data_IF_901481645405
#
_entry.id   IF_901481645405
#
_cell.length_a   1.000
_cell.length_b   1.000
_cell.length_c   1.000
_cell.angle_alpha   90.00
_cell.angle_beta   90.00
_cell.angle_gamma   90.00
#
_symmetry.space_group_name_H-M   'P 1'
#
loop_
_entity.id
_entity.type
_entity.pdbx_description
1 polymer ?
#
# COMPACT_ATOMS: atom_id res chain seq x y z
N UNK A 1 6.49 2.95 -1.55
CA UNK A 1 5.81 2.17 -1.30
C UNK A 1 4.34 1.89 -1.97
N UNK A 2 3.77 3.13 -2.47
CA UNK A 2 2.69 3.39 -3.70
C UNK A 2 3.28 3.20 -5.25
N UNK A 3 4.98 3.42 -5.36
CA UNK A 3 5.24 3.72 -6.71
C UNK A 3 5.19 1.89 -7.20
N UNK A 4 5.11 1.75 -8.77
CA UNK A 4 4.96 0.91 -9.10
C UNK A 4 6.21 0.10 -9.32
N UNK A 5 7.33 0.50 -9.40
CA UNK A 5 9.02 0.05 -9.21
C UNK A 5 8.83 -0.86 -7.88
N UNK A 6 7.71 -0.69 -7.09
CA UNK A 6 8.29 -1.52 -5.72
C UNK A 6 7.03 -2.30 -5.49
N UNK A 7 6.26 -2.68 -6.65
CA UNK A 7 5.36 -3.73 -6.53
C UNK A 7 6.01 -5.07 -7.30
N UNK A 8 5.91 -5.97 -6.46
CA UNK A 8 6.34 -7.60 -6.37
C UNK A 8 5.46 -8.19 -7.75
N UNK A 9 4.44 -7.85 -8.14
CA UNK A 9 3.59 -7.95 -9.12
C UNK A 9 4.10 -7.27 -10.61
N UNK A 10 4.35 -7.82 -11.89
CA UNK A 10 4.64 -6.98 -12.86
C UNK A 10 3.32 -5.97 -13.49
N UNK A 11 2.37 -5.63 -12.71
CA UNK A 11 1.11 -5.02 -13.28
C UNK A 11 1.42 -3.42 -12.69
N UNK A 12 1.04 -2.27 -13.65
CA UNK A 12 0.51 -1.05 -12.99
C UNK A 12 -0.54 -0.80 -12.38
N UNK A 13 -0.45 -0.57 -10.58
CA UNK A 13 -1.52 0.17 -10.17
C UNK A 13 -2.50 1.36 -10.33
N UNK A 14 -1.91 1.97 -11.01
CA UNK A 14 -2.59 3.29 -11.78
C UNK A 14 -3.11 2.85 -13.41
N UNK A 15 -3.29 1.82 -13.49
CA UNK A 15 -4.32 1.10 -14.58
C UNK A 15 -5.59 0.22 -13.67
N UNK A 16 -5.72 0.22 -12.39
CA UNK A 16 -6.22 -0.16 -11.60
C UNK A 16 -6.99 0.83 -10.45
N UNK A 17 -7.94 0.20 -9.54
CA UNK A 17 -8.04 0.47 -8.54
C UNK A 17 -8.11 -0.11 -7.18
N UNK A 18 -7.71 0.20 -6.08
CA UNK A 18 -7.53 -0.23 -4.82
C UNK A 18 -9.11 -0.64 -4.39
N UNK A 19 -8.80 -2.08 -4.21
CA UNK A 19 -10.55 -2.44 -3.46
C UNK A 19 -9.77 -2.24 -2.25
N UNK A 20 -8.87 -2.91 -1.81
CA UNK A 20 -8.71 -3.00 -0.04
C UNK A 20 -6.84 -2.47 -0.13
N UNK A 21 -5.89 -2.03 0.75
CA UNK A 21 -4.76 -2.15 0.99
C UNK A 21 -4.23 -2.34 2.46
N UNK A 22 -2.67 -2.79 2.51
CA UNK A 22 -2.81 -2.86 3.94
C UNK A 22 -0.96 -2.47 3.98
N UNK A 23 -0.37 -1.55 4.81
CA UNK A 23 0.51 -1.53 4.86
C UNK A 23 1.11 -1.25 5.92
N UNK A 24 2.30 -2.26 6.23
CA UNK A 24 2.76 -3.02 7.69
C UNK A 24 4.20 -2.21 7.86
N UNK A 25 4.38 -1.39 8.78
CA UNK A 25 5.88 -0.82 8.79
C UNK A 25 6.61 -1.10 10.08
N UNK A 26 7.56 -1.43 9.85
CA UNK A 26 8.53 -2.05 11.08
C UNK A 26 9.76 -1.13 11.58
N UNK A 27 9.64 -1.42 12.72
CA UNK A 27 11.44 -0.57 13.37
C UNK A 27 10.27 0.76 14.56
N UNK A 28 11.42 1.50 14.82
CA UNK A 28 11.03 2.39 15.93
C UNK A 28 10.28 3.62 15.30
N UNK A 29 9.33 4.11 15.00
CA UNK A 29 8.03 5.24 14.29
C UNK A 29 7.14 4.96 15.24
N UNK A 30 6.94 6.87 15.12
CA UNK A 30 5.17 7.09 15.47
C UNK A 30 4.23 6.85 14.91
N UNK A 31 3.77 5.87 15.53
CA UNK A 31 2.30 5.68 14.86
C UNK A 31 1.53 6.83 14.68
N UNK A 32 0.97 7.62 15.17
CA UNK A 32 0.66 9.05 14.49
C UNK A 32 1.01 9.56 13.01
N UNK A 33 2.54 9.45 13.43
CA UNK A 33 2.92 9.76 12.01
C UNK A 33 2.84 8.74 10.38
N UNK A 34 2.52 7.74 11.09
CA UNK A 34 2.06 6.81 9.77
C UNK A 34 1.52 6.91 9.76
N UNK A 35 -0.15 7.32 10.36
CA UNK A 35 -1.38 7.38 10.22
C UNK A 35 -1.43 8.66 9.52
N UNK A 36 -1.01 10.12 9.54
CA UNK A 36 -1.37 11.58 8.79
C UNK A 36 -0.60 11.03 7.44
N UNK A 37 0.36 9.93 7.72
CA UNK A 37 1.02 9.87 5.98
C UNK A 37 0.30 9.51 5.00
N UNK A 38 -0.53 8.08 5.68
CA UNK A 38 -1.28 7.35 4.88
C UNK A 38 -2.83 7.64 4.38
N UNK A 39 -3.38 8.44 5.33
CA UNK A 39 -4.10 9.44 5.07
C UNK A 39 -4.10 10.50 4.20
N UNK A 40 -2.74 11.40 4.07
CA UNK A 40 -2.31 12.10 3.00
C UNK A 40 -2.24 11.72 1.81
N UNK A 41 -1.70 10.37 2.07
CA UNK A 41 -1.72 9.28 0.58
C UNK A 41 -2.89 9.46 -0.33
N UNK A 42 -3.91 8.86 0.56
CA UNK A 42 -5.17 8.40 0.26
C UNK A 42 -6.22 9.34 -0.34
N UNK A 43 -6.02 10.55 0.58
CA UNK A 43 -6.54 12.29 -0.34
C UNK A 43 -5.87 12.49 -1.45
N UNK A 44 -4.56 12.40 -1.45
CA UNK A 44 -3.85 12.77 -2.67
C UNK A 44 -4.39 11.73 -3.72
N UNK A 45 -4.55 10.80 -3.92
CA UNK A 45 -4.85 9.66 -4.96
C UNK A 45 -6.32 9.05 -4.74
N UNK A 46 -7.45 9.62 -4.11
CA UNK A 46 -8.34 9.42 -3.88
C UNK A 46 -8.69 8.21 -5.16
N UNK A 47 -9.20 9.20 -6.32
CA UNK A 47 -9.33 8.69 -7.43
C UNK A 47 -8.46 6.90 -7.99
N UNK A 48 -7.10 6.61 -7.40
CA UNK A 48 -7.34 5.30 -6.93
C UNK A 48 -8.12 4.22 -6.30
N UNK A 49 -8.49 5.17 -5.43
CA UNK A 49 -9.22 3.32 -4.36
C UNK A 49 -10.97 3.70 -4.79
N UNK A 50 -11.68 2.56 -4.21
CA UNK A 50 -13.22 2.27 -4.64
C UNK A 50 -13.77 3.33 -4.10
N UNK A 51 -14.50 4.21 -4.31
CA UNK A 51 -15.40 5.24 -2.85
C UNK A 51 -16.38 3.97 -2.04
N UNK A 52 -16.77 2.71 -3.05
CA UNK A 52 -18.10 2.51 -1.74
C UNK A 52 -17.49 1.18 -0.89
N UNK A 53 -16.03 1.20 -1.20
CA UNK A 53 -15.49 0.49 0.54
C UNK A 53 -15.12 1.26 1.05
N UNK A 54 -15.45 2.56 2.48
CA UNK A 54 -14.88 3.36 3.02
C UNK A 54 -13.48 3.02 3.91
N UNK A 55 -12.72 3.87 3.92
CA UNK A 55 -11.75 3.27 5.00
C UNK A 55 -10.74 2.40 4.43
N UNK A 56 -10.95 1.84 3.16
CA UNK A 56 -10.21 0.76 2.80
C UNK A 56 -8.44 0.06 3.03
N UNK A 57 -8.21 1.05 3.16
CA UNK A 57 -6.59 0.95 3.59
C UNK A 57 -6.62 0.89 5.16
N UNK A 58 -5.38 -0.45 5.54
CA UNK A 58 -5.03 -0.21 7.01
C UNK A 58 -3.33 0.01 7.02
N UNK A 59 -3.06 0.55 8.03
CA UNK A 59 -1.76 0.69 8.78
C UNK A 59 -1.67 -0.19 9.34
N UNK A 60 -0.54 -0.78 10.21
CA UNK A 60 0.38 -1.44 11.21
C UNK A 60 1.82 -1.36 11.49
N UNK A 61 2.14 -1.50 12.41
CA UNK A 61 3.27 -0.83 13.04
C UNK A 61 4.02 -1.79 13.95
N UNK A 62 5.31 -2.37 13.88
CA UNK A 62 5.72 -3.46 14.41
C UNK A 62 7.43 -2.70 14.81
N UNK A 63 7.64 -2.84 16.17
CA UNK A 63 8.76 -2.51 16.41
C UNK A 63 10.22 -2.74 16.52
N UNK A 64 10.00 -4.30 16.04
CA UNK A 64 10.72 -5.01 15.39
C UNK A 64 11.32 -5.01 14.14
N UNK A 65 12.59 -4.21 13.90
CA UNK A 65 12.68 -4.18 12.25
C UNK A 65 13.42 -5.75 11.91
N UNK A 66 13.27 -5.69 10.43
CA UNK A 66 13.57 -7.11 9.71
C UNK A 66 15.36 -6.98 9.84
N UNK A 67 16.18 -8.09 9.79
CA UNK A 67 17.78 -8.13 9.63
C UNK A 67 18.47 -7.19 8.75
N UNK A 68 19.56 -6.42 9.24
CA UNK A 68 20.03 -5.54 8.19
C UNK A 68 19.49 -4.31 7.98
N UNK A 69 18.49 -3.69 8.40
CA UNK A 69 17.73 -2.31 8.32
C UNK A 69 16.80 -1.78 9.48
N UNK A 70 17.17 -0.58 9.95
CA UNK A 70 16.20 0.15 10.48
C UNK A 70 14.92 -0.02 10.67
N UNK A 71 14.20 0.26 9.54
CA UNK A 71 13.36 0.41 9.40
C UNK A 71 12.77 0.08 7.67
N UNK A 72 11.67 -0.58 7.74
CA UNK A 72 10.59 -0.96 6.61
C UNK A 72 9.80 -1.30 6.04
N UNK A 73 8.84 -1.59 5.22
CA UNK A 73 7.47 -1.18 5.04
C UNK A 73 6.77 -2.34 4.12
N UNK A 74 5.94 -3.22 4.38
CA UNK A 74 5.45 -4.52 3.46
C UNK A 74 4.15 -3.60 2.91
N UNK A 75 3.61 -3.84 1.91
CA UNK A 75 2.82 -3.17 1.23
C UNK A 75 1.58 -4.62 0.66
N UNK A 76 0.40 -4.74 0.66
CA UNK A 76 -0.07 -5.63 0.47
C UNK A 76 -2.01 -5.20 -0.35
N UNK A 77 -1.48 -4.89 -1.13
CA UNK A 77 -2.57 -3.99 -1.93
C UNK A 77 -3.56 -4.96 -2.88
N UNK A 78 -4.53 -5.27 -2.37
CA UNK A 78 -5.95 -5.97 -3.71
C UNK A 78 -6.53 -4.44 -4.52
N UNK A 79 -6.13 -5.06 -5.73
CA UNK A 79 -6.12 -4.00 -6.95
C UNK A 79 -6.65 -4.48 -8.27
N UNK A 80 -7.44 -4.13 -8.81
CA UNK A 80 -7.89 -4.23 -10.50
C UNK A 80 -7.12 -4.59 -11.43
N UNK A 81 -5.88 -3.32 -10.98
CA UNK A 81 -4.41 -3.94 -11.91
C UNK A 81 -4.27 -5.42 -12.02
N UNK A 82 -4.55 -6.70 -10.99
CA UNK A 82 -4.04 -7.77 -11.59
C UNK A 82 -4.54 -8.28 -12.47
N UNK A 83 -5.21 -7.79 -12.98
CA UNK A 83 -6.11 -8.40 -14.64
C UNK A 83 -5.06 -8.41 -15.96
N UNK A 84 -4.37 -6.90 -15.68
CA UNK A 84 -2.87 -7.15 -16.57
C UNK A 84 -1.95 -8.83 -16.37
N UNK A 85 -2.16 -9.07 -15.47
CA UNK A 85 -1.41 -10.39 -15.16
C UNK A 85 -1.75 -11.27 -15.77
N UNK A 86 -3.23 -12.15 -15.64
CA UNK A 86 -4.20 -12.35 -16.25
C UNK A 86 -4.32 -12.44 -17.48
N UNK A 87 -4.31 -11.54 -18.51
CA UNK A 87 -4.31 -11.21 -19.90
C UNK A 87 -3.01 -11.39 -20.50
N UNK A 88 -1.88 -11.85 -19.53
CA UNK A 88 -0.65 -12.05 -20.30
C UNK A 88 -0.37 -13.65 -20.27
N UNK A 89 -1.10 -13.93 -19.56
CA UNK A 89 -1.25 -15.60 -20.25
C UNK A 89 -2.45 -16.20 -21.20
#
# INVERSE_FOLDING_TARGET
MWDSKNMMCAADPRHGRYLTASAMFRGKMSTKEVDEHMINVQNKNSSYFVEWIPNNVKSSVCDIPPRGLSMASTFIGNSTSIQEMFRRV
#
